data_IF_554345181855
#
_entry.id   IF_554345181855
#
_cell.length_a   1.000
_cell.length_b   1.000
_cell.length_c   1.000
_cell.angle_alpha   90.00
_cell.angle_beta   90.00
_cell.angle_gamma   90.00
#
_symmetry.space_group_name_H-M   'P 1'
#
loop_
_entity.id
_entity.type
_entity.pdbx_description
1 polymer ?
#
# COMPACT_ATOMS: atom_id res chain seq x y z
N UNK A 1 -8.79 -2.37 1.61
CA UNK A 1 -9.17 -3.52 1.42
C UNK A 1 -10.73 -4.08 0.94
N UNK A 2 -11.13 -3.24 0.87
CA UNK A 2 -13.13 -4.02 0.78
C UNK A 2 -12.84 -4.59 -1.00
N UNK A 3 -12.40 -3.90 -1.93
CA UNK A 3 -11.88 -3.97 -3.01
C UNK A 3 -11.21 -5.96 -2.94
N UNK A 4 -10.00 -6.29 -2.23
CA UNK A 4 -9.51 -7.17 -2.21
C UNK A 4 -10.41 -8.56 -1.46
N UNK A 5 -11.28 -7.69 -0.38
CA UNK A 5 -12.12 -8.82 0.37
C UNK A 5 -13.04 -9.27 -0.62
N UNK A 6 -13.41 -8.93 -1.57
CA UNK A 6 -14.65 -8.79 -2.55
C UNK A 6 -14.63 -9.95 -3.55
N UNK A 7 -12.75 -9.42 -3.80
CA UNK A 7 -12.01 -10.81 -4.96
C UNK A 7 -11.75 -12.31 -4.14
N UNK A 8 -11.43 -11.93 -3.12
CA UNK A 8 -11.52 -13.11 -2.10
C UNK A 8 -12.64 -13.58 -2.10
N UNK A 9 -13.81 -13.45 -1.69
CA UNK A 9 -14.99 -14.09 -1.58
C UNK A 9 -15.49 -14.21 -3.36
N UNK A 10 -15.49 -13.46 -4.65
CA UNK A 10 -15.65 -13.87 -5.93
C UNK A 10 -14.82 -14.73 -6.20
N UNK A 11 -13.96 -15.69 -5.77
CA UNK A 11 -12.85 -16.51 -5.95
C UNK A 11 -12.89 -17.76 -5.08
N UNK A 12 -13.95 -17.99 -3.71
CA UNK A 12 -14.07 -18.73 -2.56
C UNK A 12 -12.60 -18.59 -2.00
N UNK A 13 -11.67 -17.43 -1.66
CA UNK A 13 -10.54 -17.79 -1.18
C UNK A 13 -10.91 -16.42 0.35
N UNK A 14 -10.08 -16.93 1.51
CA UNK A 14 -10.28 -15.90 2.49
C UNK A 14 -9.08 -14.96 2.11
N UNK A 15 -9.16 -13.95 2.86
CA UNK A 15 -8.11 -12.89 2.62
C UNK A 15 -7.38 -12.74 3.72
N UNK A 16 -6.13 -13.00 3.57
CA UNK A 16 -4.78 -12.76 4.88
C UNK A 16 -4.59 -11.73 4.81
N UNK A 17 -4.63 -11.11 6.25
CA UNK A 17 -4.21 -9.57 6.49
C UNK A 17 -2.90 -9.83 7.66
N UNK A 18 -2.15 -8.76 7.71
CA UNK A 18 -1.19 -8.49 9.06
C UNK A 18 -1.89 -8.35 10.20
N UNK A 19 -1.41 -8.31 11.55
CA UNK A 19 -1.90 -8.03 12.33
C UNK A 19 -1.69 -6.67 13.03
N UNK A 20 -0.93 -5.94 11.82
CA UNK A 20 -0.75 -4.54 11.77
C UNK A 20 -1.91 -3.85 11.05
N UNK A 21 -2.48 -5.15 10.01
CA UNK A 21 -3.41 -3.73 9.18
C UNK A 21 -4.83 -4.42 10.19
N UNK A 22 -5.03 -5.64 11.13
CA UNK A 22 -6.17 -5.73 12.07
C UNK A 22 -6.15 -4.62 12.45
N UNK A 23 -4.83 -4.18 13.14
CA UNK A 23 -5.03 -2.76 14.31
C UNK A 23 -5.50 -1.92 13.34
N UNK A 24 -5.01 -1.04 12.06
CA UNK A 24 -5.87 -0.59 11.33
C UNK A 24 -6.96 -0.47 11.18
N UNK A 25 -7.55 -1.44 10.80
CA UNK A 25 -9.12 -1.99 10.88
C UNK A 25 -10.01 -1.62 12.07
N UNK A 26 -9.33 -1.78 12.70
CA UNK A 26 -9.95 -1.73 14.46
C UNK A 26 -10.14 -0.59 14.63
N UNK A 27 -9.56 0.30 14.47
CA UNK A 27 -9.18 1.79 14.65
C UNK A 27 -10.12 2.66 14.01
N UNK A 28 -10.61 2.16 12.73
CA UNK A 28 -11.01 2.19 11.08
C UNK A 28 -12.57 2.39 11.73
N UNK A 29 -12.78 0.74 12.09
CA UNK A 29 -14.05 0.42 12.97
C UNK A 29 -14.28 1.54 13.76
N UNK A 30 -13.58 1.90 14.91
CA UNK A 30 -14.08 2.72 15.98
C UNK A 30 -14.23 4.50 15.70
N UNK A 31 -13.51 4.43 14.85
CA UNK A 31 -13.70 6.19 14.12
C UNK A 31 -15.05 6.31 13.39
N UNK A 32 -14.80 5.27 12.54
CA UNK A 32 -15.84 5.45 11.24
C UNK A 32 -16.78 4.90 11.01
N UNK A 33 -17.15 3.37 11.75
CA UNK A 33 -17.62 2.43 11.77
C UNK A 33 -17.89 1.46 10.91
N UNK A 34 -16.88 1.76 9.92
CA UNK A 34 -16.07 0.39 8.58
C UNK A 34 -15.67 -0.56 9.46
N UNK A 35 -16.36 -1.97 9.57
CA UNK A 35 -16.25 -3.23 9.75
C UNK A 35 -15.56 -3.97 8.66
N UNK A 36 -14.22 -4.19 8.62
CA UNK A 36 -13.75 -5.09 7.45
C UNK A 36 -13.75 -6.34 7.38
N UNK A 37 -13.65 -6.92 9.02
CA UNK A 37 -12.91 -7.67 9.26
C UNK A 37 -14.45 -8.64 9.59
N UNK A 38 -14.06 -9.65 9.10
CA UNK A 38 -15.67 -10.85 9.32
C UNK A 38 -15.01 -12.29 9.36
N UNK A 39 -15.49 -13.62 8.94
CA UNK A 39 -15.35 -14.62 8.30
C UNK A 39 -14.33 -14.99 7.40
N UNK A 40 -14.14 -14.13 6.20
CA UNK A 40 -13.64 -14.35 5.33
C UNK A 40 -12.22 -13.97 5.35
N UNK A 41 -12.17 -12.69 6.36
CA UNK A 41 -10.77 -12.43 6.71
C UNK A 41 -9.64 -12.96 7.78
N UNK A 42 -8.60 -13.84 7.39
CA UNK A 42 -8.06 -14.03 8.64
C UNK A 42 -6.42 -13.33 8.67
N UNK A 43 -6.28 -13.43 9.75
CA UNK A 43 -4.97 -12.83 10.64
C UNK A 43 -3.79 -13.61 10.86
N UNK A 44 -2.62 -12.91 9.65
CA UNK A 44 -1.39 -14.16 9.66
C UNK A 44 -1.10 -13.92 11.05
N UNK A 45 -0.68 -14.93 12.04
CA UNK A 45 -0.29 -14.93 12.96
C UNK A 45 1.00 -15.54 13.15
N UNK A 46 2.70 -15.05 13.54
CA UNK A 46 3.40 -15.47 13.67
C UNK A 46 3.71 -16.17 15.34
N UNK A 47 4.54 -17.00 15.42
CA UNK A 47 4.52 -17.21 16.54
C UNK A 47 6.22 -17.21 17.37
N UNK A 48 5.56 -15.62 17.64
CA UNK A 48 6.60 -14.67 18.46
C UNK A 48 7.12 -15.15 20.11
N UNK A 49 8.01 -15.01 20.57
CA UNK A 49 8.51 -15.11 21.77
C UNK A 49 7.92 -13.97 22.75
N UNK A 50 7.68 -12.92 21.98
CA UNK A 50 7.46 -11.90 22.56
C UNK A 50 6.41 -10.82 21.88
N UNK A 51 5.52 -10.38 22.12
CA UNK A 51 4.21 -9.47 21.12
C UNK A 51 4.46 -7.91 22.17
N UNK A 52 4.13 -7.14 21.31
CA UNK A 52 3.85 -6.07 21.44
C UNK A 52 2.60 -5.68 21.66
N UNK A 53 2.28 -4.62 22.99
CA UNK A 53 0.49 -4.89 23.65
C UNK A 53 -0.54 -4.40 22.68
N UNK A 54 -0.05 -3.56 21.73
CA UNK A 54 -1.29 -3.44 20.31
C UNK A 54 -1.19 -4.82 19.60
N UNK A 55 -0.47 -5.64 19.50
CA UNK A 55 -0.75 -7.01 19.09
C UNK A 55 -1.40 -7.96 19.74
N UNK A 56 -1.00 -8.03 21.06
CA UNK A 56 -2.35 -8.08 22.25
C UNK A 56 -3.39 -8.23 22.10
N UNK A 57 -3.81 -6.63 22.02
CA UNK A 57 -4.85 -6.18 21.93
C UNK A 57 -5.80 -6.82 20.52
N UNK A 58 -5.20 -6.44 19.63
CA UNK A 58 -5.67 -6.94 18.18
C UNK A 58 -5.98 -8.73 18.37
N UNK A 59 -5.08 -9.48 18.78
CA UNK A 59 -5.15 -10.61 18.97
C UNK A 59 -6.60 -11.28 19.88
N UNK A 60 -6.66 -10.42 21.13
CA UNK A 60 -7.72 -10.97 22.27
C UNK A 60 -9.28 -10.23 21.26
N UNK A 61 -9.09 -9.54 20.36
CA UNK A 61 -10.67 -9.61 20.05
C UNK A 61 -10.87 -9.76 18.38
N UNK A 62 -9.64 -10.48 18.21
CA UNK A 62 -10.00 -10.86 16.61
C UNK A 62 -9.27 -12.90 16.81
N UNK A 63 -9.05 -13.59 17.95
CA UNK A 63 -8.10 -14.34 17.98
C UNK A 63 -8.99 -15.51 17.29
N UNK A 64 -9.85 -15.53 17.45
CA UNK A 64 -10.47 -16.55 16.07
C UNK A 64 -10.48 -16.63 14.79
N UNK A 65 -9.90 -15.54 13.87
CA UNK A 65 -9.68 -15.43 13.06
C UNK A 65 -8.53 -15.41 12.66
N UNK A 66 -7.41 -15.60 13.42
CA UNK A 66 -5.74 -16.29 13.34
C UNK A 66 -5.47 -16.75 12.57
N UNK A 67 -4.71 -17.03 11.96
CA UNK A 67 -4.13 -18.07 10.83
C UNK A 67 -2.15 -18.31 11.19
N UNK A 68 -2.01 -19.33 10.93
CA UNK A 68 -0.58 -19.79 10.99
C UNK A 68 0.18 -19.70 9.54
N UNK A 69 1.17 -19.33 9.45
CA UNK A 69 1.78 -19.85 8.28
C UNK A 69 1.80 -21.36 8.01
N UNK A 70 1.77 -21.99 8.61
CA UNK A 70 1.57 -23.89 8.14
C UNK A 70 0.17 -24.24 8.18
N UNK A 71 -0.80 -23.61 8.34
CA UNK A 71 -1.78 -23.84 8.02
C UNK A 71 -2.04 -23.10 6.12
N UNK A 72 -1.52 -21.74 6.22
CA UNK A 72 -1.70 -21.29 4.85
C UNK A 72 -0.92 -22.68 4.11
N UNK A 73 0.44 -23.02 4.34
CA UNK A 73 1.15 -23.51 3.88
C UNK A 73 0.61 -24.82 3.38
N UNK A 74 -0.10 -25.44 3.68
CA UNK A 74 -0.96 -26.70 3.67
C UNK A 74 -1.57 -26.56 2.94
N UNK A 75 -2.71 -25.20 2.19
CA UNK A 75 -4.07 -24.95 1.87
C UNK A 75 -4.02 -23.60 1.02
N UNK A 76 -2.50 -23.53 0.20
CA UNK A 76 -2.21 -22.60 -0.27
C UNK A 76 -3.15 -21.63 -1.33
N UNK A 77 -3.83 -22.54 -2.59
CA UNK A 77 -4.78 -22.55 -2.87
C UNK A 77 -6.05 -21.16 -2.64
N UNK A 78 -6.76 -22.01 -1.05
CA UNK A 78 -7.88 -20.73 -0.76
C UNK A 78 -7.61 -20.01 -0.14
N UNK A 79 -6.04 -19.06 -0.82
CA UNK A 79 -6.11 -17.89 0.26
C UNK A 79 -5.37 -16.78 -0.55
N UNK A 80 -5.98 -15.32 -0.20
CA UNK A 80 -5.10 -14.25 -1.10
C UNK A 80 -4.53 -13.65 0.17
N UNK A 81 -3.00 -13.74 -0.16
CA UNK A 81 -1.84 -12.83 1.27
C UNK A 81 -1.85 -10.98 0.28
N UNK A 82 -2.25 -10.28 1.38
CA UNK A 82 -2.25 -8.83 1.27
C UNK A 82 -1.16 -8.61 2.07
N UNK A 83 0.51 -9.19 1.59
CA UNK A 83 1.83 -8.59 2.31
C UNK A 83 2.37 -7.83 1.43
N UNK A 84 2.69 -7.20 2.16
CA UNK A 84 3.78 -5.43 1.65
C UNK A 84 4.54 -5.96 1.74
N UNK A 85 5.68 -5.24 1.13
CA UNK A 85 7.12 -5.07 0.60
C UNK A 85 7.47 -5.43 2.05
N UNK A 86 7.38 -5.42 3.01
CA UNK A 86 8.08 -5.34 4.40
C UNK A 86 7.61 -6.51 5.07
N UNK A 87 6.57 -7.21 4.30
CA UNK A 87 5.96 -8.57 4.49
C UNK A 87 6.84 -10.20 4.04
N UNK A 88 7.61 -9.93 3.07
CA UNK A 88 8.39 -11.00 2.71
C UNK A 88 8.94 -11.85 3.44
N UNK A 89 9.36 -11.07 4.53
CA UNK A 89 9.93 -12.26 5.02
C UNK A 89 9.27 -13.21 5.82
N UNK A 90 7.79 -13.52 5.98
CA UNK A 90 6.82 -14.10 6.25
C UNK A 90 6.35 -15.69 5.17
N UNK A 91 7.08 -14.97 3.91
CA UNK A 91 7.18 -15.73 2.58
C UNK A 91 7.86 -17.11 3.00
N UNK A 92 8.84 -17.18 3.92
CA UNK A 92 9.74 -18.13 4.06
C UNK A 92 9.13 -19.20 4.95
N UNK A 93 7.96 -18.53 5.94
CA UNK A 93 7.27 -19.89 6.84
C UNK A 93 6.57 -19.80 5.68
N UNK A 94 5.34 -19.08 4.97
CA UNK A 94 4.61 -19.49 4.17
C UNK A 94 5.06 -20.94 3.32
N UNK A 95 6.27 -20.61 2.50
CA UNK A 95 6.77 -21.42 1.55
C UNK A 95 6.13 -21.89 0.37
N UNK A 96 5.61 -20.61 -0.40
CA UNK A 96 4.72 -20.63 -1.50
C UNK A 96 5.36 -21.60 -2.58
N UNK A 97 4.63 -22.61 -3.20
CA UNK A 97 5.07 -23.35 -4.26
C UNK A 97 4.63 -22.77 -5.74
N UNK A 98 4.57 -21.56 -6.04
CA UNK A 98 4.21 -20.56 -6.68
C UNK A 98 2.85 -19.86 -6.31
N UNK A 99 2.05 -18.98 -7.48
CA UNK A 99 0.88 -18.59 -7.49
C UNK A 99 1.02 -17.31 -8.28
N UNK A 100 0.20 -16.67 -7.86
CA UNK A 100 0.11 -14.84 -8.89
C UNK A 100 0.42 -13.81 -7.84
N UNK A 101 1.95 -12.97 -7.99
CA UNK A 101 1.78 -12.03 -7.55
C UNK A 101 1.56 -10.63 -7.78
N UNK A 102 0.41 -9.82 -7.71
CA UNK A 102 0.20 -8.32 -8.33
C UNK A 102 0.66 -7.29 -7.20
N UNK A 103 1.60 -6.69 -7.93
CA UNK A 103 2.09 -5.20 -7.58
C UNK A 103 1.04 -4.51 -7.60
N UNK A 104 0.18 -3.55 -6.55
CA UNK A 104 -0.49 -2.38 -6.82
C UNK A 104 -0.59 -1.63 -6.28
N UNK A 105 0.88 -0.74 -5.85
CA UNK A 105 1.45 0.16 -5.18
C UNK A 105 1.90 0.96 -6.43
N UNK A 106 2.42 2.15 -5.78
CA UNK A 106 3.66 3.29 -6.25
C UNK A 106 4.33 2.93 -6.80
N UNK A 107 5.22 3.73 -7.66
CA UNK A 107 6.27 3.13 -8.42
C UNK A 107 7.34 3.42 -7.26
N UNK A 108 8.69 3.12 -7.83
CA UNK A 108 10.07 3.28 -7.10
C UNK A 108 10.78 5.03 -7.32
N UNK A 109 10.26 5.35 -6.09
CA UNK A 109 11.02 7.03 -5.92
C UNK A 109 12.48 6.42 -5.66
N UNK A 110 13.77 6.33 -6.10
CA UNK A 110 15.37 6.80 -6.31
C UNK A 110 15.74 5.37 -6.29
N UNK A 111 17.35 5.63 -6.24
CA UNK A 111 18.16 3.76 -5.84
C UNK A 111 18.18 3.13 -4.93
N UNK A 112 17.46 3.80 -3.61
CA UNK A 112 17.11 2.94 -2.53
C UNK A 112 15.75 1.83 -3.03
N UNK A 113 14.99 2.32 -3.63
CA UNK A 113 13.85 1.59 -3.90
C UNK A 113 13.98 0.63 -5.33
N UNK A 114 14.85 0.80 -6.04
CA UNK A 114 15.54 0.17 -7.21
C UNK A 114 16.06 -1.00 -6.75
N UNK A 115 16.90 -1.31 -5.54
CA UNK A 115 17.34 -2.68 -5.06
C UNK A 115 16.36 -3.30 -4.19
N UNK A 116 15.29 -2.75 -3.27
CA UNK A 116 14.33 -3.25 -2.85
C UNK A 116 13.49 -3.84 -3.67
N UNK A 117 12.54 -3.38 -5.08
CA UNK A 117 12.47 -3.99 -6.33
C UNK A 117 13.28 -5.87 -6.23
N UNK A 118 14.27 -5.19 -6.93
CA UNK A 118 15.26 -6.22 -7.30
C UNK A 118 15.45 -7.53 -6.34
N UNK A 119 15.47 -7.12 -5.30
CA UNK A 119 15.15 -7.85 -3.87
C UNK A 119 14.04 -9.03 -3.92
N UNK A 120 12.93 -8.04 -4.06
CA UNK A 120 11.18 -8.64 -4.27
C UNK A 120 11.58 -9.66 -5.23
N UNK A 121 11.40 -9.46 -6.64
CA UNK A 121 11.79 -9.97 -7.78
C UNK A 121 12.41 -10.78 -7.80
N UNK A 122 13.57 -11.40 -6.86
CA UNK A 122 14.61 -12.64 -6.68
C UNK A 122 13.77 -13.68 -5.66
N UNK A 123 12.76 -12.72 -4.91
CA UNK A 123 12.17 -14.05 -3.95
C UNK A 123 11.39 -14.27 -4.52
N UNK A 124 10.72 -13.35 -5.35
CA UNK A 124 8.83 -14.17 -6.02
C UNK A 124 9.77 -14.95 -7.33
N UNK A 125 10.49 -14.78 -8.06
CA UNK A 125 10.98 -16.13 -8.80
C UNK A 125 11.77 -16.83 -8.24
N UNK A 126 12.02 -17.14 -7.19
CA UNK A 126 12.43 -18.46 -5.92
C UNK A 126 11.34 -19.04 -5.35
N UNK A 127 10.55 -18.47 -5.48
CA UNK A 127 9.09 -19.15 -5.12
C UNK A 127 7.97 -19.58 -6.12
N UNK A 128 8.70 -19.18 -7.49
CA UNK A 128 7.87 -19.86 -8.91
C UNK A 128 6.53 -19.00 -8.76
N UNK A 129 6.78 -17.20 -8.77
CA UNK A 129 5.51 -16.54 -8.77
C UNK A 129 5.39 -16.02 -10.33
N UNK A 130 4.08 -16.16 -10.80
CA UNK A 130 3.63 -15.30 -11.87
C UNK A 130 3.75 -13.85 -11.22
N UNK A 131 4.33 -12.79 -11.94
CA UNK A 131 3.99 -11.43 -11.33
C UNK A 131 3.55 -10.84 -12.55
N UNK A 132 2.98 -9.60 -11.78
CA UNK A 132 1.94 -8.45 -12.91
C UNK A 132 2.41 -7.17 -11.81
N UNK A 133 2.41 -6.03 -12.63
CA UNK A 133 2.45 -4.76 -11.82
C UNK A 133 3.90 -4.30 -12.23
N UNK A 134 4.66 -5.11 -12.51
CA UNK A 134 6.03 -4.61 -12.27
C UNK A 134 7.19 -5.64 -12.85
N UNK A 135 8.02 -5.91 -13.33
CA UNK A 135 9.29 -6.39 -14.25
C UNK A 135 10.62 -5.72 -13.59
N UNK A 136 12.31 -6.40 -14.29
CA UNK A 136 13.30 -6.21 -13.83
C UNK A 136 13.94 -6.46 -15.04
N UNK A 137 14.38 -5.23 -15.32
CA UNK A 137 15.31 -5.36 -16.74
C UNK A 137 16.70 -5.84 -16.41
N UNK A 138 17.60 -6.10 -17.11
CA UNK A 138 18.73 -6.70 -17.91
C UNK A 138 19.60 -6.02 -16.68
N UNK A 139 19.43 -4.89 -16.30
CA UNK A 139 20.99 -3.92 -15.26
C UNK A 139 20.27 -4.04 -14.51
N UNK A 140 19.18 -4.64 -13.65
CA UNK A 140 18.75 -4.88 -12.49
C UNK A 140 17.59 -3.54 -12.06
N UNK A 141 16.95 -2.96 -13.18
CA UNK A 141 15.90 -1.36 -12.92
C UNK A 141 14.25 -2.21 -12.93
N UNK A 142 13.45 -1.69 -12.31
CA UNK A 142 12.00 -2.21 -11.70
C UNK A 142 11.34 -1.44 -12.70
N UNK A 143 10.64 -2.32 -14.10
CA UNK A 143 9.78 -1.73 -14.82
C UNK A 143 8.20 -1.90 -14.20
N UNK A 144 7.77 -0.52 -13.78
CA UNK A 144 6.72 -0.91 -13.98
C UNK A 144 5.14 -0.91 -14.88
N UNK A 145 3.96 -1.65 -15.02
CA UNK A 145 3.23 -1.81 -15.73
C UNK A 145 2.06 -0.81 -15.52
N UNK A 146 1.29 -0.23 -16.37
CA UNK A 146 0.02 0.56 -16.02
C UNK A 146 -0.85 -0.31 -16.08
N UNK A 147 -1.85 0.50 -15.01
CA UNK A 147 -3.24 0.28 -14.91
C UNK A 147 -3.39 -1.06 -13.54
N UNK A 148 -2.48 -1.64 -13.07
CA UNK A 148 -2.39 -1.95 -11.76
C UNK A 148 -2.29 -0.95 -10.52
N UNK A 149 -2.04 0.00 -10.73
CA UNK A 149 -2.01 1.55 -9.94
C UNK A 149 -3.03 2.73 -10.47
N UNK A 150 -3.68 3.36 -9.76
CA UNK A 150 -4.66 4.53 -9.34
C UNK A 150 -3.67 5.20 -8.92
N UNK A 151 -2.72 6.20 -9.37
CA UNK A 151 -2.71 7.78 -8.24
C UNK A 151 -3.34 7.76 -7.38
N UNK A 152 -2.85 8.16 -6.01
CA UNK A 152 -3.76 8.94 -5.09
C UNK A 152 -3.61 10.26 -5.27
N UNK A 153 -2.47 11.15 -6.17
CA UNK A 153 -2.83 12.22 -5.98
C UNK A 153 -3.71 12.56 -7.17
N UNK A 154 -4.54 13.48 -7.09
CA UNK A 154 -5.35 14.43 -8.30
C UNK A 154 -4.43 14.80 -9.67
N UNK A 155 -5.04 14.77 -10.33
CA UNK A 155 -4.16 14.55 -11.96
C UNK A 155 -3.94 15.95 -11.94
N UNK A 156 -3.41 16.94 -13.24
CA UNK A 156 -2.97 18.23 -13.48
C UNK A 156 -4.42 18.86 -14.09
N UNK A 157 -4.80 18.07 -14.39
CA UNK A 157 -5.99 18.76 -15.07
C UNK A 157 -7.63 19.09 -14.39
N UNK A 158 -7.11 17.98 -13.27
CA UNK A 158 -8.43 18.28 -12.19
C UNK A 158 -8.06 19.48 -11.28
N UNK A 159 -6.48 19.17 -10.84
CA UNK A 159 -5.83 19.95 -10.15
C UNK A 159 -6.15 21.28 -10.63
N UNK A 160 -5.82 21.90 -11.77
CA UNK A 160 -6.24 23.31 -12.09
C UNK A 160 -7.46 23.62 -11.89
N UNK A 161 -8.81 22.48 -12.55
CA UNK A 161 -10.14 22.80 -12.41
C UNK A 161 -10.60 23.02 -11.22
N UNK A 162 -9.94 22.26 -9.62
CA UNK A 162 -10.18 22.63 -8.54
C UNK A 162 -9.52 23.99 -8.19
N UNK A 163 -8.84 24.76 -8.66
CA UNK A 163 -7.92 25.81 -7.97
C UNK A 163 -8.63 26.63 -9.16
N UNK A 164 -9.67 26.45 -10.23
CA UNK A 164 -10.19 27.63 -10.71
C UNK A 164 -12.07 27.62 -10.15
N UNK A 165 -12.30 26.43 -9.62
CA UNK A 165 -13.44 25.96 -8.87
C UNK A 165 -13.59 26.94 -7.74
N UNK A 166 -12.40 26.48 -6.58
CA UNK A 166 -12.20 27.21 -5.66
C UNK A 166 -11.90 28.86 -5.47
N UNK A 167 -11.18 29.16 -6.76
CA UNK A 167 -10.94 30.85 -7.22
C UNK A 167 -10.28 31.23 -5.64
N UNK A 168 -9.20 30.48 -5.66
CA UNK A 168 -8.49 31.34 -4.50
C UNK A 168 -7.45 32.70 -4.79
N UNK A 169 -7.26 33.63 -3.97
CA UNK A 169 -6.79 34.82 -4.01
C UNK A 169 -5.23 34.21 -3.78
N UNK A 170 -4.74 33.66 -3.42
CA UNK A 170 -3.44 32.76 -3.50
C UNK A 170 -2.79 31.54 -3.36
N UNK A 171 -2.18 30.93 -4.23
CA UNK A 171 -1.84 29.16 -4.37
C UNK A 171 -0.38 29.39 -3.54
N UNK A 172 -0.34 28.46 -2.78
CA UNK A 172 0.99 27.67 -2.33
C UNK A 172 1.28 26.32 -2.38
N UNK A 173 2.16 25.76 -3.50
CA UNK A 173 2.36 24.57 -3.81
C UNK A 173 2.94 23.78 -2.47
N UNK A 174 2.48 22.77 -1.79
CA UNK A 174 3.62 21.89 -0.73
C UNK A 174 3.48 20.47 -1.74
N UNK A 175 4.49 19.54 -1.52
CA UNK A 175 4.45 18.29 -1.26
C UNK A 175 4.80 18.03 -3.25
N UNK A 176 5.06 18.84 -3.38
CA UNK A 176 5.81 18.72 -5.07
C UNK A 176 6.97 19.29 -5.86
N UNK A 177 8.01 18.79 -6.46
CA UNK A 177 8.97 18.77 -6.94
C UNK A 177 9.13 19.57 -7.93
N UNK A 178 7.94 19.93 -8.68
CA UNK A 178 8.04 21.01 -9.65
C UNK A 178 6.99 22.35 -9.19
N UNK A 179 7.23 23.04 -8.34
CA UNK A 179 6.74 24.11 -7.53
C UNK A 179 6.65 24.92 -8.88
N UNK A 180 7.79 25.31 -9.89
CA UNK A 180 8.11 26.12 -11.31
C UNK A 180 6.83 25.85 -11.81
N UNK A 181 5.87 25.10 -12.10
CA UNK A 181 4.50 24.71 -13.01
C UNK A 181 3.39 25.70 -11.91
N UNK A 182 3.22 25.54 -10.92
CA UNK A 182 2.38 26.69 -10.58
C UNK A 182 2.43 28.00 -10.88
N UNK A 183 3.59 28.50 -10.79
CA UNK A 183 3.99 30.36 -11.17
C UNK A 183 3.65 30.06 -12.29
N UNK A 184 4.05 29.25 -13.46
CA UNK A 184 3.66 29.39 -15.00
C UNK A 184 2.63 28.90 -14.81
N UNK A 185 1.74 28.78 -14.33
CA UNK A 185 0.06 28.66 -14.77
C UNK A 185 -0.81 29.71 -14.47
N UNK A 186 -0.36 29.93 -12.86
CA UNK A 186 -0.84 30.82 -12.05
C UNK A 186 -0.40 32.28 -11.88
N UNK A 187 0.68 32.22 -11.79
CA UNK A 187 1.68 33.88 -11.98
C UNK A 187 1.39 34.12 -10.74
N UNK A 188 1.13 35.40 -10.44
CA UNK A 188 1.43 36.13 -9.31
C UNK A 188 0.75 35.97 -8.12
N UNK A 189 -1.02 34.72 -7.94
CA UNK A 189 -1.12 34.10 -7.22
C UNK A 189 -0.03 32.74 -6.60
N UNK A 190 0.65 32.49 -7.58
CA UNK A 190 1.11 31.61 -6.63
C UNK A 190 2.30 32.24 -6.33
N UNK A 191 2.48 31.27 -5.19
CA UNK A 191 3.35 32.20 -3.99
C UNK A 191 4.38 30.43 -4.11
N UNK A 192 6.02 30.80 -4.06
CA UNK A 192 7.04 29.43 -3.77
C UNK A 192 7.86 30.02 -2.75
N UNK A 193 7.46 29.01 -2.09
CA UNK A 193 8.11 29.04 -0.40
C UNK A 193 9.04 28.01 -0.66
N UNK A 194 10.29 27.87 0.19
CA UNK A 194 11.43 27.13 0.51
C UNK A 194 11.24 26.48 1.78
N UNK A 195 11.42 25.80 2.25
CA UNK A 195 11.23 24.89 3.88
C UNK A 195 11.70 25.81 4.97
N UNK A 196 10.96 26.53 5.71
CA UNK A 196 11.04 26.68 6.91
C UNK A 196 11.22 28.61 6.34
N UNK A 197 10.86 28.90 5.55
CA UNK A 197 10.07 30.28 4.77
C UNK A 197 8.84 30.64 5.86
N UNK A 198 8.11 31.69 5.93
CA UNK A 198 7.09 32.27 6.63
C UNK A 198 6.94 33.31 4.88
N UNK A 199 5.28 33.55 4.73
CA UNK A 199 4.68 34.36 4.10
C UNK A 199 3.77 34.66 5.11
N UNK A 200 3.25 36.44 4.63
CA UNK A 200 2.32 36.96 5.46
C UNK A 200 1.43 37.25 3.97
N UNK A 201 0.14 36.80 4.45
CA UNK A 201 -0.75 37.05 3.57
C UNK A 201 -0.82 38.95 3.85
N UNK A 202 -0.80 40.05 3.07
CA UNK A 202 -1.22 41.58 3.08
C UNK A 202 -2.84 41.11 3.34
N UNK A 203 -3.77 41.44 3.90
CA UNK A 203 -5.13 41.61 4.11
C UNK A 203 -5.74 43.29 3.61
#
# INVERSE_FOLDING_TARGET
>A
MEIFKEIAKKTGRDLVITTKDAYFLNALKKVAGIDIIDENVKIYTNFKNSQQKWEEEVLNLYGEYSISPFEIRNNQENYILCFSFYDMSHLLDVNPNGGVYIYSSSEAFGEEQEFSFLRLWNWLKHFGFEIHGFSVDENGRPIFEKGLHTSGHISKEELIKVIDKISPDYIIPVHTENPGFFKSMFEDKAIILDNGKNWDCKK
#
